data_IF_783399348022
#
_entry.id   IF_783399348022
#
_cell.length_a   1.000
_cell.length_b   1.000
_cell.length_c   1.000
_cell.angle_alpha   90.00
_cell.angle_beta   90.00
_cell.angle_gamma   90.00
#
_symmetry.space_group_name_H-M   'P 1'
#
loop_
_entity.id
_entity.type
_entity.pdbx_description
1 polymer ?
#
# COMPACT_ATOMS: atom_id res chain seq x y z
N UNK A 1 14.79 2.40 0.56
CA UNK A 1 15.04 2.09 1.19
C UNK A 1 16.12 2.72 2.52
N UNK A 2 16.41 3.63 2.27
CA UNK A 2 17.24 4.27 3.37
C UNK A 2 16.16 4.36 4.68
N UNK A 3 14.76 5.51 4.23
CA UNK A 3 14.09 5.35 5.95
C UNK A 3 13.51 4.48 6.55
N UNK A 4 13.31 2.88 5.79
CA UNK A 4 13.13 1.93 6.61
C UNK A 4 14.31 1.12 7.42
N UNK A 5 15.47 1.81 7.05
CA UNK A 5 16.36 0.93 7.77
C UNK A 5 17.33 2.32 8.22
N UNK A 6 16.94 3.15 8.83
CA UNK A 6 16.90 4.23 9.30
C UNK A 6 16.30 4.06 11.12
N UNK A 7 17.50 4.84 11.82
CA UNK A 7 16.97 4.28 13.39
C UNK A 7 15.55 4.95 13.62
N UNK A 8 15.26 5.63 13.12
CA UNK A 8 13.51 6.29 13.23
C UNK A 8 12.89 5.08 12.75
N UNK A 9 13.36 4.41 11.53
CA UNK A 9 12.12 2.88 11.48
C UNK A 9 12.07 1.36 11.90
N UNK A 10 13.44 1.52 13.07
CA UNK A 10 13.80 0.91 13.77
C UNK A 10 12.89 1.23 14.83
N UNK A 11 12.70 2.04 15.37
CA UNK A 11 11.99 3.08 16.24
C UNK A 11 9.91 2.32 15.97
N UNK A 12 9.82 2.88 14.68
CA UNK A 12 8.76 2.32 14.57
C UNK A 12 8.04 0.99 14.44
N UNK A 13 9.35 0.06 13.87
CA UNK A 13 8.88 -1.29 13.95
C UNK A 13 8.81 -2.01 15.50
N UNK A 14 10.00 -1.70 16.48
CA UNK A 14 9.70 -1.64 17.81
C UNK A 14 8.29 -1.17 18.52
N UNK A 15 7.74 0.18 18.25
CA UNK A 15 6.53 0.12 18.19
C UNK A 15 5.44 -0.56 17.99
N UNK A 16 5.24 -0.82 16.63
CA UNK A 16 4.68 -1.44 16.31
C UNK A 16 4.62 -3.35 16.85
N UNK A 17 5.73 -3.66 17.04
CA UNK A 17 5.68 -5.28 17.57
C UNK A 17 5.41 -5.22 19.37
N UNK A 18 5.41 -3.48 19.86
CA UNK A 18 5.24 -3.74 21.34
C UNK A 18 4.93 -2.44 21.69
N UNK A 19 4.54 -1.49 21.71
CA UNK A 19 4.58 -0.07 22.54
C UNK A 19 4.87 0.31 23.96
N UNK A 20 4.33 -0.43 24.64
CA UNK A 20 4.52 -0.67 26.18
C UNK A 20 6.06 -0.85 26.07
N UNK A 21 6.63 -1.94 25.47
CA UNK A 21 8.26 -2.12 25.91
C UNK A 21 8.90 -1.04 25.10
N UNK A 22 8.73 -0.38 24.30
CA UNK A 22 9.08 0.68 23.40
C UNK A 22 9.34 1.57 24.40
N UNK A 23 7.65 2.00 25.39
CA UNK A 23 8.07 2.78 26.42
C UNK A 23 8.64 3.24 27.73
N UNK A 24 9.66 1.60 27.76
CA UNK A 24 10.12 0.98 28.92
C UNK A 24 11.73 1.73 28.67
N UNK A 25 11.98 1.23 27.31
CA UNK A 25 13.31 2.13 27.14
C UNK A 25 13.64 3.07 26.64
N UNK A 26 12.69 3.92 27.08
CA UNK A 26 12.69 5.87 27.01
C UNK A 26 11.88 5.98 25.83
N UNK A 27 11.35 5.34 25.18
CA UNK A 27 10.83 5.56 23.50
C UNK A 27 9.76 6.85 23.89
N UNK A 28 9.56 7.46 23.68
CA UNK A 28 8.14 8.50 23.73
C UNK A 28 7.45 7.67 22.35
N UNK A 29 6.82 6.95 22.91
CA UNK A 29 5.25 6.39 21.45
C UNK A 29 4.71 7.71 21.16
N UNK A 30 4.35 8.81 21.28
CA UNK A 30 3.21 9.35 21.35
C UNK A 30 3.86 10.26 20.16
N UNK A 31 4.83 10.54 20.82
CA UNK A 31 5.59 11.30 19.43
C UNK A 31 6.36 10.97 18.44
N UNK A 32 6.52 9.79 18.37
CA UNK A 32 7.02 8.95 17.37
C UNK A 32 6.00 8.78 15.87
N UNK A 33 4.40 8.57 17.26
CA UNK A 33 3.38 8.25 16.66
C UNK A 33 2.91 9.51 15.41
N UNK A 34 3.23 10.52 16.02
CA UNK A 34 2.48 12.20 15.49
C UNK A 34 3.71 12.35 14.35
N UNK A 35 4.65 12.13 13.79
CA UNK A 35 5.74 11.97 13.66
C UNK A 35 5.20 11.44 12.57
N UNK A 36 4.94 10.42 12.39
CA UNK A 36 4.93 9.39 11.29
C UNK A 36 3.47 9.64 10.88
N UNK A 37 2.41 9.94 11.56
CA UNK A 37 0.91 10.33 10.97
C UNK A 37 1.46 11.89 10.16
N UNK A 38 1.94 12.78 10.56
CA UNK A 38 2.18 13.71 9.97
C UNK A 38 3.71 13.65 8.13
N UNK A 39 4.25 12.68 8.53
CA UNK A 39 4.94 12.30 7.50
C UNK A 39 4.02 11.67 6.38
N UNK A 40 2.73 10.60 6.66
CA UNK A 40 1.53 10.16 5.91
C UNK A 40 0.58 10.85 5.32
N UNK A 41 0.34 12.29 6.48
CA UNK A 41 -0.67 13.35 6.12
C UNK A 41 0.04 13.69 4.90
N UNK A 42 1.12 14.42 4.85
CA UNK A 42 2.16 15.16 3.81
C UNK A 42 2.20 14.36 2.43
N UNK A 43 1.80 13.55 2.49
CA UNK A 43 1.83 12.23 1.07
C UNK A 43 0.50 12.16 0.72
N UNK A 44 -0.46 11.82 1.70
CA UNK A 44 -1.87 11.88 1.19
C UNK A 44 -2.22 13.56 0.66
N UNK A 45 -2.13 13.81 1.62
CA UNK A 45 -2.15 15.56 1.08
C UNK A 45 -1.76 15.85 -0.18
N UNK A 46 -0.20 15.19 -0.68
CA UNK A 46 -0.08 15.75 -1.97
C UNK A 46 -0.63 15.12 -3.14
N UNK A 47 -1.26 13.69 -2.95
CA UNK A 47 -2.06 13.12 -3.67
C UNK A 47 -3.24 14.10 -4.02
N UNK A 48 -3.85 13.97 -2.70
CA UNK A 48 -5.17 15.27 -2.92
C UNK A 48 -4.98 16.08 -4.05
N UNK A 49 -4.08 16.74 -3.94
CA UNK A 49 -3.82 18.29 -4.29
C UNK A 49 -3.57 17.95 -5.40
N UNK A 50 -3.23 16.72 -5.98
CA UNK A 50 -2.62 16.95 -7.57
C UNK A 50 -4.38 15.64 -8.03
N UNK A 51 -4.81 14.98 -7.27
CA UNK A 51 -6.27 15.20 -7.69
C UNK A 51 -7.06 15.61 -7.82
N UNK A 52 -7.44 16.92 -7.11
CA UNK A 52 -7.85 18.16 -7.02
C UNK A 52 -7.84 18.79 -8.19
N UNK A 53 -6.64 18.56 -9.01
CA UNK A 53 -6.34 19.15 -10.25
C UNK A 53 -7.14 18.50 -11.41
N UNK A 54 -7.53 17.61 -11.18
CA UNK A 54 -8.08 16.70 -12.31
C UNK A 54 -9.49 16.50 -12.03
N UNK A 55 -10.21 16.90 -11.21
CA UNK A 55 -11.59 17.27 -10.71
C UNK A 55 -11.94 18.40 -10.21
N UNK A 56 -13.02 18.99 -10.83
CA UNK A 56 -13.76 19.96 -10.85
C UNK A 56 -14.78 20.03 -9.70
N UNK A 57 -14.64 19.08 -8.33
CA UNK A 57 -15.74 19.35 -7.33
C UNK A 57 -15.99 18.08 -6.49
N UNK A 58 -16.11 18.66 -5.41
CA UNK A 58 -16.33 17.54 -4.02
C UNK A 58 -17.40 16.81 -4.17
N UNK A 59 -17.25 15.32 -4.81
CA UNK A 59 -18.22 14.50 -4.77
C UNK A 59 -18.52 13.84 -3.60
N UNK A 60 -19.55 13.10 -2.93
CA UNK A 60 -20.10 12.93 -2.04
C UNK A 60 -19.30 11.45 -2.33
N UNK A 61 -19.04 10.53 -3.08
CA UNK A 61 -18.63 9.62 -3.45
C UNK A 61 -17.33 9.07 -3.25
N UNK A 62 -16.27 10.61 -2.78
CA UNK A 62 -14.79 10.08 -2.75
C UNK A 62 -14.81 10.14 -1.25
N UNK A 63 -16.01 10.49 -0.42
CA UNK A 63 -15.90 9.98 1.00
C UNK A 63 -16.99 8.74 1.52
N UNK A 64 -16.82 7.98 0.51
CA UNK A 64 -17.34 6.71 0.61
C UNK A 64 -16.52 5.35 1.16
N UNK A 65 -17.20 4.75 1.86
CA UNK A 65 -16.07 3.45 2.67
C UNK A 65 -15.44 2.94 1.61
N UNK A 66 -16.16 2.63 0.73
CA UNK A 66 -15.68 1.95 -0.77
C UNK A 66 -14.00 2.44 -1.21
N UNK A 67 -13.64 3.73 -1.05
CA UNK A 67 -12.90 4.59 -1.40
C UNK A 67 -11.36 3.96 -0.94
N UNK A 68 -11.50 3.78 0.55
CA UNK A 68 -10.92 3.20 1.63
C UNK A 68 -10.03 1.89 1.25
N UNK A 69 -11.31 0.90 0.80
CA UNK A 69 -10.77 -0.36 0.66
C UNK A 69 -10.49 -0.71 -0.91
N UNK A 70 -10.40 0.92 -2.10
CA UNK A 70 -9.65 0.47 -3.31
C UNK A 70 -8.30 0.53 -2.70
N UNK A 71 -7.49 1.26 -2.10
CA UNK A 71 -6.21 1.42 -1.54
C UNK A 71 -6.11 0.44 -0.72
N UNK A 72 -6.59 -0.29 0.06
CA UNK A 72 -6.52 -2.12 0.69
C UNK A 72 -5.71 -2.78 -0.47
N UNK A 73 -7.18 -3.26 -1.98
CA UNK A 73 -6.96 -3.81 -3.13
C UNK A 73 -5.83 -3.60 -3.71
N UNK A 74 -5.42 -2.12 -4.27
CA UNK A 74 -4.11 -2.05 -4.59
C UNK A 74 -2.58 -2.49 -3.91
N UNK A 75 -2.77 -2.01 -2.94
CA UNK A 75 -1.65 -2.52 -1.56
C UNK A 75 -1.48 -4.01 -2.04
N UNK A 76 -2.78 -4.65 -1.58
CA UNK A 76 -2.71 -6.64 -2.08
C UNK A 76 -2.06 -6.75 -3.21
N UNK A 77 -2.60 -6.37 -4.23
CA UNK A 77 -2.22 -6.51 -5.77
C UNK A 77 -0.61 -6.34 -6.41
N UNK A 78 -0.34 -5.26 -5.87
CA UNK A 78 0.90 -4.67 -6.03
C UNK A 78 2.03 -5.14 -5.24
N UNK A 79 1.65 -5.26 -3.94
CA UNK A 79 2.96 -6.27 -3.11
C UNK A 79 2.95 -4.51 -2.13
N UNK A 80 2.94 -5.25 -0.79
CA UNK A 80 3.28 -4.06 0.79
C UNK A 80 4.58 -4.07 0.67
N UNK A 81 5.83 -4.56 0.10
CA UNK A 81 6.73 -4.43 0.68
C UNK A 81 7.98 -3.28 -0.01
N UNK A 82 7.70 -2.77 -0.81
CA UNK A 82 8.06 -1.98 -2.07
C UNK A 82 7.30 -0.90 -2.57
N UNK A 83 7.93 0.06 -2.67
CA UNK A 83 7.28 1.56 -2.87
C UNK A 83 6.79 1.79 -3.98
N UNK A 84 7.14 0.67 -5.17
CA UNK A 84 6.50 0.56 -6.48
C UNK A 84 5.65 -0.33 -6.59
N UNK A 85 5.12 -1.19 -5.31
CA UNK A 85 3.91 -1.54 -5.46
C UNK A 85 2.64 -1.32 -5.88
N UNK A 86 2.59 -0.55 -4.85
CA UNK A 86 1.10 0.12 -4.61
C UNK A 86 0.93 0.97 -6.39
N UNK A 87 1.76 1.62 -7.25
CA UNK A 87 1.88 1.67 -8.63
C UNK A 87 1.55 0.84 -9.20
N UNK A 88 1.92 -0.36 -9.67
CA UNK A 88 1.76 -1.62 -10.15
C UNK A 88 0.23 -1.95 -10.06
N UNK A 89 0.17 -2.10 -8.78
CA UNK A 89 -1.21 -2.24 -8.02
C UNK A 89 -2.12 -1.75 -8.61
N UNK A 90 -1.90 -0.49 -8.48
CA UNK A 90 -2.68 0.96 -9.47
C UNK A 90 -3.74 0.47 -10.82
N UNK A 91 -2.49 0.23 -11.95
CA UNK A 91 -2.05 -0.19 -13.05
C UNK A 91 -2.90 -1.46 -13.12
N UNK A 92 -2.68 -2.52 -12.13
CA UNK A 92 -3.76 -3.75 -12.35
C UNK A 92 -4.61 -3.43 -12.32
N UNK A 93 -5.31 -3.07 -11.29
CA UNK A 93 -6.44 -2.74 -10.59
C UNK A 93 -7.38 -1.90 -11.40
N UNK A 94 -7.05 -0.74 -12.63
CA UNK A 94 -7.13 -0.23 -13.57
C UNK A 94 -7.80 -0.90 -14.56
N UNK A 95 -6.87 -1.56 -15.11
CA UNK A 95 -6.79 -2.16 -15.93
C UNK A 95 -8.10 -3.32 -16.08
N UNK A 96 -8.23 -3.97 -14.69
CA UNK A 96 -9.04 -5.19 -14.39
C UNK A 96 -10.47 -4.57 -14.42
N UNK A 97 -10.33 -3.10 -13.76
CA UNK A 97 -11.92 -2.54 -13.49
C UNK A 97 -12.26 -2.09 -14.62
N UNK A 98 -11.84 -1.24 -15.26
CA UNK A 98 -11.74 -1.32 -16.96
C UNK A 98 -12.88 -2.20 -17.64
N UNK A 99 -11.57 -3.61 -17.47
CA UNK A 99 -11.75 -4.59 -18.47
C UNK A 99 -13.37 -5.24 -17.71
N UNK A 100 -13.71 -5.66 -16.49
CA UNK A 100 -14.71 -5.45 -15.63
C UNK A 100 -16.27 -4.88 -16.01
N UNK A 101 -15.71 -3.46 -16.06
CA UNK A 101 -16.72 -2.36 -16.44
C UNK A 101 -17.41 -2.57 -17.96
N UNK A 102 -16.56 -3.02 -19.13
CA UNK A 102 -17.06 -3.03 -20.16
C UNK A 102 -17.79 -4.49 -20.56
N UNK A 103 -17.97 -5.33 -19.45
CA UNK A 103 -18.41 -6.68 -19.63
C UNK A 103 -19.75 -6.94 -18.30
N UNK A 104 -19.78 -6.15 -18.00
CA UNK A 104 -20.55 -6.88 -16.84
C UNK A 104 -21.25 -5.91 -15.78
N UNK A 105 -22.46 -5.23 -15.52
CA UNK A 105 -23.35 -4.62 -14.93
C UNK A 105 -22.79 -4.32 -13.63
N UNK A 106 -22.38 -5.50 -12.67
CA UNK A 106 -22.21 -6.20 -11.50
C UNK A 106 -20.81 -5.60 -10.94
N UNK A 107 -20.29 -5.45 -11.18
CA UNK A 107 -19.28 -4.73 -11.01
C UNK A 107 -17.87 -4.82 -10.09
N UNK A 108 -18.76 -4.47 -8.71
CA UNK A 108 -18.39 -4.56 -7.65
C UNK A 108 -18.15 -6.17 -7.03
N UNK A 109 -18.99 -7.32 -7.74
CA UNK A 109 -19.01 -8.33 -6.82
C UNK A 109 -17.77 -9.19 -7.75
N UNK A 110 -17.65 -8.68 -9.09
CA UNK A 110 -17.02 -9.46 -10.09
C UNK A 110 -15.19 -8.96 -9.49
N UNK A 111 -15.62 -7.58 -8.87
CA UNK A 111 -14.19 -7.26 -8.47
C UNK A 111 -13.32 -7.62 -7.18
N UNK A 112 -14.65 -7.88 -6.37
CA UNK A 112 -14.02 -8.64 -5.37
C UNK A 112 -14.20 -9.97 -5.68
N UNK A 113 -14.53 -10.71 -5.87
CA UNK A 113 -14.39 -12.40 -6.53
C UNK A 113 -12.77 -12.67 -6.69
N UNK A 114 -12.41 -11.47 -8.24
CA UNK A 114 -11.06 -11.34 -8.67
C UNK A 114 -10.19 -11.06 -7.57
N UNK A 115 -10.40 -10.04 -6.80
CA UNK A 115 -9.48 -9.96 -5.55
C UNK A 115 -9.47 -11.14 -4.43
N UNK A 116 -10.82 -11.80 -3.96
CA UNK A 116 -10.49 -13.01 -3.36
C UNK A 116 -9.36 -13.92 -3.79
N UNK A 117 -9.63 -14.26 -4.99
CA UNK A 117 -8.68 -15.35 -6.12
C UNK A 117 -7.69 -15.01 -5.92
N UNK A 118 -7.05 -13.36 -6.14
CA UNK A 118 -5.43 -13.21 -5.61
C UNK A 118 -5.26 -13.12 -4.39
N UNK A 119 -6.24 -12.82 -3.60
CA UNK A 119 -5.69 -12.54 -2.23
C UNK A 119 -5.32 -14.34 -1.37
N UNK A 120 -6.30 -15.10 -2.14
CA UNK A 120 -6.12 -16.74 -1.64
C UNK A 120 -4.72 -17.07 -2.57
N UNK A 121 -5.19 -17.17 -4.05
CA UNK A 121 -4.34 -17.60 -4.48
C UNK A 121 -2.56 -16.97 -4.56
N UNK A 122 -2.25 -15.55 -4.18
CA UNK A 122 -1.17 -15.10 -4.39
C UNK A 122 -0.62 -14.83 -2.84
N UNK A 123 0.34 -15.33 -1.85
CA UNK A 123 0.22 -15.34 -0.62
C UNK A 123 1.38 -13.73 0.09
N UNK A 124 1.65 -13.08 -1.84
CA UNK A 124 2.44 -12.27 -1.99
C UNK A 124 2.48 -11.34 -2.75
N UNK A 125 2.36 -10.21 -3.15
CA UNK A 125 1.75 -9.33 -4.21
C UNK A 125 2.75 -9.50 -5.24
N UNK A 126 2.67 -8.78 -6.52
CA UNK A 126 3.48 -9.51 -8.21
C UNK A 126 4.98 -8.49 -7.56
N UNK A 127 5.16 -7.35 -6.85
CA UNK A 127 6.30 -6.78 -6.72
C UNK A 127 7.05 -8.00 -5.86
N UNK A 128 6.74 -8.40 -4.78
CA UNK A 128 7.31 -9.73 -4.50
C UNK A 128 7.90 -10.41 -4.81
N UNK A 129 7.24 -11.13 -5.69
CA UNK A 129 7.70 -12.79 -6.66
C UNK A 129 8.86 -11.67 -7.98
N UNK A 130 8.43 -10.35 -8.07
CA UNK A 130 9.84 -9.85 -9.14
C UNK A 130 11.01 -9.27 -8.28
N UNK A 131 11.12 -9.06 -7.09
CA UNK A 131 11.47 -8.65 -5.97
C UNK A 131 12.86 -9.73 -5.65
N UNK A 132 11.72 -11.09 -4.99
CA UNK A 132 12.35 -12.59 -4.56
C UNK A 132 13.19 -13.16 -5.80
N UNK A 133 12.53 -12.80 -6.81
CA UNK A 133 13.71 -13.59 -8.73
C UNK A 133 14.48 -12.80 -8.79
N UNK A 134 14.32 -11.36 -8.63
CA UNK A 134 15.57 -10.58 -8.49
C UNK A 134 16.79 -10.61 -7.79
N UNK A 135 16.28 -11.04 -6.43
CA UNK A 135 16.80 -11.40 -5.32
C UNK A 135 18.12 -12.20 -5.59
N UNK A 136 17.18 -13.60 -5.73
CA UNK A 136 18.15 -14.90 -6.37
C UNK A 136 19.11 -14.94 -7.03
N UNK A 137 18.86 -14.49 -8.05
CA UNK A 137 19.44 -13.78 -9.40
C UNK A 137 21.16 -13.23 -9.00
N UNK A 138 20.84 -12.27 -8.14
CA UNK A 138 22.19 -11.49 -7.88
C UNK A 138 23.14 -12.29 -6.44
N UNK A 139 22.73 -13.53 -6.36
CA UNK A 139 23.12 -14.05 -5.40
C UNK A 139 23.97 -15.27 -6.20
N UNK A 140 23.70 -15.81 -7.56
CA UNK A 140 24.55 -16.45 -8.39
C UNK A 140 25.70 -16.01 -8.82
N UNK A 141 25.90 -14.49 -8.74
CA UNK A 141 27.33 -13.99 -9.41
C UNK A 141 28.14 -13.65 -8.38
N UNK A 142 28.42 -14.19 -7.35
CA UNK A 142 29.29 -14.43 -6.15
C UNK A 142 29.72 -15.18 -5.63
N UNK A 143 29.24 -16.55 -6.75
CA UNK A 143 30.14 -17.80 -6.15
C UNK A 143 31.37 -18.05 -7.09
#
# INVERSE_FOLDING_TARGET
RQIAQSPFGYTLRMIRDNATRASFIGIDVWRAKLTIFVLAALFAATGGMIMALFVSGAYPEFAYWTVSGEGIFINMLGGVTTFLGPMVGTVLLLILNDTVTRLTEYHGIVLGIVILFFAIGLRKGLMDFVVERLAQRRGEGRG
#
